data_IF_444105907102
#
_entry.id   IF_444105907102
#
_cell.length_a   1.000
_cell.length_b   1.000
_cell.length_c   1.000
_cell.angle_alpha   90.00
_cell.angle_beta   90.00
_cell.angle_gamma   90.00
#
_symmetry.space_group_name_H-M   'P 1'
#
loop_
_entity.id
_entity.type
_entity.pdbx_description
1 polymer ?
#
# COMPACT_ATOMS: atom_id res chain seq x y z
N UNK A 1 -4.93 -12.65 -2.14
CA UNK A 1 -3.79 -12.64 -2.11
C UNK A 1 -2.99 -11.41 -1.62
N UNK A 2 -2.00 -11.91 -0.33
CA UNK A 2 -1.64 -10.31 0.01
C UNK A 2 -0.33 -10.73 -0.58
N UNK A 3 0.26 -8.94 -1.37
CA UNK A 3 1.31 -8.92 -1.63
C UNK A 3 1.94 -8.22 -1.26
N UNK A 4 3.32 -9.29 -0.77
CA UNK A 4 4.18 -8.30 -0.07
C UNK A 4 5.70 -7.69 -0.10
N UNK A 5 5.83 -8.21 -1.89
CA UNK A 5 7.09 -7.97 -2.40
C UNK A 5 6.45 -7.52 -4.14
N UNK A 6 7.16 -6.31 -4.85
CA UNK A 6 6.47 -6.15 -6.31
C UNK A 6 6.50 -7.46 -7.27
N UNK A 7 7.66 -7.84 -6.73
CA UNK A 7 7.91 -9.46 -7.31
C UNK A 7 6.87 -10.64 -7.77
N UNK A 8 5.55 -10.22 -6.57
CA UNK A 8 4.77 -11.00 -5.98
C UNK A 8 3.76 -10.74 -7.38
N UNK A 9 3.06 -9.65 -7.36
CA UNK A 9 2.69 -9.08 -8.43
C UNK A 9 3.06 -9.52 -9.65
N UNK A 10 1.91 -10.52 -10.41
CA UNK A 10 1.31 -11.46 -11.92
C UNK A 10 1.97 -10.32 -12.33
N UNK A 11 1.71 -9.23 -12.71
CA UNK A 11 1.90 -8.48 -13.47
C UNK A 11 3.44 -7.59 -13.81
N UNK A 12 4.19 -7.92 -13.21
CA UNK A 12 5.44 -7.59 -12.71
C UNK A 12 6.54 -8.76 -12.75
N UNK A 13 5.73 -10.44 -12.58
CA UNK A 13 6.86 -11.47 -12.60
C UNK A 13 8.11 -11.68 -13.36
N UNK A 14 7.33 -11.00 -14.27
CA UNK A 14 8.58 -11.51 -15.62
C UNK A 14 9.16 -10.35 -16.71
N UNK A 15 9.71 -9.22 -15.33
CA UNK A 15 10.38 -8.20 -16.12
C UNK A 15 11.85 -8.34 -15.12
N UNK A 16 12.57 -7.62 -15.83
CA UNK A 16 14.03 -7.24 -15.31
C UNK A 16 13.72 -6.19 -14.11
N UNK A 17 14.53 -6.43 -13.42
CA UNK A 17 14.56 -5.57 -11.78
C UNK A 17 14.25 -3.68 -11.92
N UNK A 18 15.03 -2.93 -13.20
CA UNK A 18 14.88 -1.74 -13.74
C UNK A 18 13.66 -1.32 -14.47
N UNK A 19 12.98 -2.22 -14.82
CA UNK A 19 11.66 -1.85 -16.03
C UNK A 19 10.86 -2.24 -14.83
N UNK A 20 10.62 -2.73 -13.98
CA UNK A 20 9.79 -3.24 -13.24
C UNK A 20 9.42 -2.05 -11.91
N UNK A 21 10.75 -1.53 -11.38
CA UNK A 21 10.74 0.06 -10.79
C UNK A 21 9.87 1.10 -11.55
N UNK A 22 10.40 0.89 -12.67
CA UNK A 22 10.14 2.10 -13.50
C UNK A 22 8.30 1.95 -13.96
N UNK A 23 8.28 1.39 -14.42
CA UNK A 23 6.76 0.47 -14.65
C UNK A 23 5.61 0.44 -13.04
N UNK A 24 6.00 0.12 -12.19
CA UNK A 24 5.02 0.21 -11.06
C UNK A 24 5.43 2.10 -10.48
N UNK A 25 6.34 2.37 -10.78
CA UNK A 25 6.53 4.19 -10.12
C UNK A 25 5.99 4.99 -11.02
N UNK A 26 5.45 4.54 -12.50
CA UNK A 26 4.60 5.64 -13.51
C UNK A 26 3.12 4.54 -13.29
N UNK A 27 2.80 3.94 -12.75
CA UNK A 27 1.72 3.36 -12.47
C UNK A 27 1.15 3.62 -11.06
N UNK A 28 1.86 3.73 -10.23
CA UNK A 28 1.69 4.45 -8.92
C UNK A 28 1.30 6.21 -9.20
N UNK A 29 2.00 6.64 -9.95
CA UNK A 29 2.02 8.01 -10.18
C UNK A 29 0.82 8.02 -10.49
N UNK A 30 0.98 7.52 -11.59
CA UNK A 30 -1.08 7.86 -12.10
C UNK A 30 -2.09 7.54 -11.25
N UNK A 31 -1.91 6.58 -10.84
CA UNK A 31 -3.18 5.88 -9.67
C UNK A 31 -3.15 7.79 -8.83
N UNK A 32 -2.11 8.01 -8.33
CA UNK A 32 -2.73 9.57 -7.31
C UNK A 32 -3.44 10.64 -7.96
N UNK A 33 -3.78 10.15 -9.56
CA UNK A 33 -4.80 11.17 -10.14
C UNK A 33 -6.29 10.78 -9.67
N UNK A 34 -6.33 9.60 -9.30
CA UNK A 34 -7.99 9.09 -9.12
C UNK A 34 -8.76 9.31 -7.54
N UNK A 35 -9.54 9.67 -7.78
CA UNK A 35 -10.40 9.92 -6.52
C UNK A 35 -10.60 8.57 -5.98
N UNK A 36 -10.40 7.44 -6.14
CA UNK A 36 -10.46 6.05 -5.43
C UNK A 36 -9.18 6.11 -4.47
N UNK A 37 -7.71 6.58 -4.98
CA UNK A 37 -6.97 6.79 -4.14
C UNK A 37 -6.49 7.55 -2.95
N UNK A 38 -7.64 8.77 -3.27
CA UNK A 38 -7.93 9.72 -1.71
C UNK A 38 -8.37 8.87 -1.35
N UNK A 39 -9.87 8.07 -1.58
CA UNK A 39 -10.33 7.40 -0.39
C UNK A 39 -9.59 6.35 0.13
N UNK A 40 -8.49 5.56 -1.01
CA UNK A 40 -7.77 4.56 0.22
C UNK A 40 -6.54 5.64 1.09
N UNK A 41 -6.47 6.76 1.29
CA UNK A 41 -5.82 7.66 2.01
C UNK A 41 -6.80 8.11 3.24
N UNK A 42 -8.05 8.08 2.92
CA UNK A 42 -8.88 8.02 4.05
C UNK A 42 -8.89 7.09 5.06
N UNK A 43 -9.24 5.50 4.25
CA UNK A 43 -9.71 4.75 5.16
C UNK A 43 -8.34 4.30 5.37
N UNK A 44 -6.52 4.68 5.03
CA UNK A 44 -5.50 4.56 6.24
C UNK A 44 -5.46 5.36 7.11
N UNK A 45 -6.25 6.66 7.27
CA UNK A 45 -6.22 7.42 8.27
C UNK A 45 -7.39 6.98 9.25
N UNK A 46 -7.93 6.17 8.80
CA UNK A 46 -9.30 6.05 9.70
C UNK A 46 -8.81 4.30 10.63
N UNK A 47 -7.61 3.60 9.80
CA UNK A 47 -7.17 2.43 10.23
C UNK A 47 -6.35 3.30 11.26
N UNK A 48 -5.43 4.19 10.89
CA UNK A 48 -3.98 4.57 12.37
C UNK A 48 -5.37 5.04 13.23
N UNK A 49 -6.33 6.01 13.01
CA UNK A 49 -6.50 6.52 14.28
C UNK A 49 -7.70 4.68 15.11
N UNK A 50 -7.89 3.88 14.32
CA UNK A 50 -8.73 3.18 14.96
C UNK A 50 -7.96 2.43 15.41
N UNK A 51 -6.76 1.59 15.03
CA UNK A 51 -5.71 1.03 15.84
C UNK A 51 -5.06 2.06 17.01
N UNK A 52 -4.91 3.20 16.74
CA UNK A 52 -4.30 3.86 18.04
C UNK A 52 -5.29 3.83 18.86
N UNK A 53 -6.55 4.20 19.11
CA UNK A 53 -7.53 4.10 20.03
C UNK A 53 -7.48 2.46 20.77
N UNK A 54 -7.41 1.90 19.71
CA UNK A 54 -7.47 0.25 20.44
C UNK A 54 -6.38 0.08 21.00
N UNK A 55 -4.67 -0.14 20.98
CA UNK A 55 -4.11 -0.24 21.47
C UNK A 55 -3.56 1.12 22.53
N UNK A 56 -3.99 2.10 22.34
CA UNK A 56 -4.41 2.77 24.08
C UNK A 56 -5.05 2.19 25.14
N UNK A 57 -6.17 1.54 24.43
CA UNK A 57 -7.48 0.95 25.67
C UNK A 57 -6.84 -0.66 26.07
N UNK A 58 -5.75 -1.44 25.02
CA UNK A 58 -5.84 -2.58 25.65
C UNK A 58 -4.17 -2.54 26.39
N UNK A 59 -3.22 -1.29 25.75
CA UNK A 59 -2.43 -1.54 26.32
C UNK A 59 -1.97 -0.24 27.33
N UNK A 60 -2.74 0.45 28.14
CA UNK A 60 -2.05 1.50 29.18
C UNK A 60 -0.92 1.72 29.29
N UNK A 61 0.10 2.34 28.83
CA UNK A 61 1.70 2.27 29.51
C UNK A 61 2.64 1.87 28.70
N UNK A 62 2.40 1.37 28.06
CA UNK A 62 3.38 0.94 26.46
C UNK A 62 4.00 2.17 25.77
N UNK A 63 5.70 1.87 26.18
CA UNK A 63 6.21 3.35 25.20
C UNK A 63 5.30 3.74 23.37
N UNK A 64 5.32 5.09 23.83
CA UNK A 64 4.62 5.96 22.61
C UNK A 64 5.65 5.29 21.46
N UNK A 65 6.61 5.47 20.99
CA UNK A 65 7.66 4.67 20.08
C UNK A 65 7.04 3.23 19.83
N UNK A 66 7.07 1.70 21.02
CA UNK A 66 6.05 0.93 20.61
C UNK A 66 4.74 1.12 20.05
N UNK A 67 4.31 1.84 20.61
CA UNK A 67 3.15 2.25 20.20
C UNK A 67 2.45 2.42 18.78
N UNK A 68 3.30 3.25 18.45
CA UNK A 68 3.12 4.06 16.99
C UNK A 68 3.48 2.89 16.26
N UNK A 69 4.99 2.14 16.32
CA UNK A 69 5.29 1.21 15.73
C UNK A 69 4.42 0.03 15.23
N UNK A 70 3.70 -0.21 16.28
CA UNK A 70 2.48 -1.75 16.13
C UNK A 70 1.38 -0.66 15.23
N UNK A 71 0.78 0.32 15.90
CA UNK A 71 -0.24 0.61 15.30
C UNK A 71 -0.21 1.44 13.61
N UNK A 72 1.02 1.78 12.96
CA UNK A 72 1.23 1.89 11.80
C UNK A 72 1.13 0.50 10.66
N UNK A 73 1.90 -0.50 11.47
CA UNK A 73 2.62 -1.65 10.85
C UNK A 73 1.19 -2.40 9.84
N UNK A 74 -0.26 -2.54 10.63
CA UNK A 74 -1.44 -2.99 10.11
C UNK A 74 -1.61 -2.34 8.65
N UNK A 75 -1.86 -0.72 9.07
CA UNK A 75 -2.35 0.07 8.08
C UNK A 75 -1.76 0.33 6.37
N UNK A 76 0.00 0.21 7.27
CA UNK A 76 0.72 0.43 6.06
C UNK A 76 0.70 -0.56 5.20
N UNK A 77 0.09 -2.13 5.63
CA UNK A 77 0.21 -3.18 4.70
C UNK A 77 -1.52 -2.94 4.06
N UNK A 78 -2.25 -2.45 4.89
CA UNK A 78 -3.67 -2.43 4.33
C UNK A 78 -3.61 -1.73 3.21
N UNK A 79 -2.84 -0.41 3.03
CA UNK A 79 -2.34 0.91 2.22
C UNK A 79 -1.57 0.26 1.07
N UNK A 80 -0.73 -0.66 1.37
CA UNK A 80 0.22 -1.24 0.31
C UNK A 80 -0.69 -2.11 -0.60
N UNK A 81 -1.77 -3.33 0.13
CA UNK A 81 -3.15 -3.97 -0.45
C UNK A 81 -3.76 -2.72 -1.61
N UNK A 82 -4.37 -1.57 -1.36
CA UNK A 82 -4.95 -0.95 -1.95
C UNK A 82 -4.83 -0.21 -2.95
N UNK A 83 -2.88 0.45 -2.99
CA UNK A 83 -2.29 0.60 -4.34
C UNK A 83 -2.22 -0.03 -5.02
N UNK A 84 -2.02 -1.43 -4.75
CA UNK A 84 -1.89 -2.60 -5.69
C UNK A 84 -3.13 -2.75 -6.20
N UNK A 85 -3.97 -3.13 -5.73
CA UNK A 85 -5.57 -3.31 -5.88
C UNK A 85 -5.90 -2.18 -7.03
N UNK A 86 -5.38 -0.72 -7.05
CA UNK A 86 -5.83 0.20 -8.14
C UNK A 86 -4.90 0.31 -9.10
N UNK A 87 -3.57 0.00 -9.13
CA UNK A 87 -2.62 -0.20 -9.98
C UNK A 87 -2.89 -1.30 -10.89
N UNK A 88 -3.46 -2.75 -10.43
CA UNK A 88 -3.82 -3.23 -11.45
C UNK A 88 -5.21 -2.99 -11.59
N UNK A 89 -5.88 -2.79 -11.27
CA UNK A 89 -7.70 -2.22 -11.83
C UNK A 89 -7.27 -1.10 -12.99
N UNK A 90 -6.77 0.17 -13.19
CA UNK A 90 -6.55 1.25 -14.05
C UNK A 90 -5.74 1.52 -14.96
N UNK A 91 -4.10 0.35 -14.44
CA UNK A 91 -2.97 0.83 -14.64
C UNK A 91 -2.15 -0.67 -15.17
N UNK A 92 -3.29 -1.62 -15.56
CA UNK A 92 -2.84 -2.65 -15.36
C UNK A 92 -1.50 -3.15 -17.00
N UNK A 93 -1.85 -1.99 -17.94
CA UNK A 93 -1.28 -2.36 -19.30
C UNK A 93 0.24 -1.35 -18.69
N UNK A 94 0.65 -0.52 -18.05
CA UNK A 94 1.73 0.07 -17.83
C UNK A 94 2.53 -0.51 -16.98
N UNK A 95 1.99 -2.14 -15.97
CA UNK A 95 2.80 -2.84 -15.10
C UNK A 95 2.87 -3.91 -16.05
N UNK A 96 2.59 -4.22 -17.18
CA UNK A 96 3.03 -5.00 -18.13
C UNK A 96 3.71 -4.71 -19.10
N UNK A 97 4.15 -3.15 -19.42
CA UNK A 97 4.71 -2.46 -20.42
C UNK A 97 6.02 -2.99 -20.71
N UNK A 98 6.91 -3.85 -21.87
CA UNK A 98 7.91 -4.49 -21.75
C UNK A 98 9.01 -3.70 -23.05
N UNK A 99 8.16 -2.52 -23.28
CA UNK A 99 9.30 -1.36 -24.14
C UNK A 99 8.69 -0.37 -23.82
#
# INVERSE_FOLDING_TARGET
>A
MIYFRRKSIPELKGLPSGLRNRNYRDAFRMVRSHYQFWLGILIYIVLILFFTRLFAHFFPGINAFLKSFFCVLPAVIVWNQINIYLMRKYYRHILQRRE
#
